data_IF_876727785059
#
_entry.id   IF_876727785059
#
_cell.length_a   1.000
_cell.length_b   1.000
_cell.length_c   1.000
_cell.angle_alpha   90.00
_cell.angle_beta   90.00
_cell.angle_gamma   90.00
#
_symmetry.space_group_name_H-M   'P 1'
#
loop_
_entity.id
_entity.type
_entity.pdbx_description
1 polymer ?
#
# COMPACT_ATOMS: atom_id res chain seq x y z
N UNK A 1 19.29 -12.59 -6.61
CA UNK A 1 19.08 -13.04 -5.56
C UNK A 1 20.31 -12.68 -4.53
N UNK A 2 20.11 -12.28 -3.39
CA UNK A 2 21.30 -11.40 -2.99
C UNK A 2 21.06 -11.72 -1.61
N UNK A 3 21.91 -12.08 -0.58
CA UNK A 3 22.43 -12.89 0.40
C UNK A 3 21.31 -12.30 1.36
N UNK A 4 21.23 -10.69 1.48
CA UNK A 4 19.75 -10.08 2.13
C UNK A 4 18.36 -10.66 2.56
N UNK A 5 18.09 -11.35 1.23
CA UNK A 5 16.58 -11.94 1.25
C UNK A 5 16.15 -13.27 2.01
N UNK A 6 17.31 -14.01 1.83
CA UNK A 6 17.07 -15.16 2.49
C UNK A 6 17.03 -15.14 3.82
N UNK A 7 17.42 -14.36 4.68
CA UNK A 7 17.46 -14.09 6.11
C UNK A 7 16.11 -13.29 6.56
N UNK A 8 15.59 -12.39 5.33
CA UNK A 8 13.94 -12.21 5.45
C UNK A 8 13.03 -12.99 5.42
N UNK A 9 13.00 -14.13 4.13
CA UNK A 9 12.37 -15.04 4.28
C UNK A 9 12.20 -16.08 5.01
N UNK A 10 13.35 -16.37 5.81
CA UNK A 10 13.20 -17.08 6.98
C UNK A 10 12.48 -16.94 8.28
N UNK A 11 13.32 -15.85 8.47
CA UNK A 11 12.46 -14.74 9.69
C UNK A 11 10.54 -15.09 9.43
N UNK A 12 10.31 -14.69 8.53
CA UNK A 12 8.80 -14.60 7.64
C UNK A 12 8.22 -16.02 8.12
N UNK A 13 8.70 -17.06 7.51
CA UNK A 13 8.41 -18.47 7.77
C UNK A 13 8.27 -18.77 9.13
N UNK A 14 9.37 -18.17 10.04
CA UNK A 14 9.21 -18.42 11.24
C UNK A 14 8.17 -17.78 11.72
N UNK A 15 7.87 -16.76 11.42
CA UNK A 15 6.58 -15.94 11.79
C UNK A 15 5.24 -16.45 11.69
N UNK A 16 5.06 -17.08 10.12
CA UNK A 16 4.29 -17.42 9.97
C UNK A 16 3.87 -19.07 10.77
N UNK A 17 4.82 -19.40 11.29
CA UNK A 17 4.46 -21.55 12.14
C UNK A 17 4.48 -20.58 13.26
N UNK A 18 5.33 -19.60 13.98
CA UNK A 18 5.03 -19.41 15.31
C UNK A 18 3.14 -18.63 15.46
N UNK A 19 3.15 -18.22 14.55
CA UNK A 19 1.50 -17.49 14.59
C UNK A 19 0.13 -18.82 14.39
N UNK A 20 0.86 -19.36 14.08
CA UNK A 20 0.14 -20.60 13.58
C UNK A 20 -0.27 -21.67 14.70
N UNK A 21 1.08 -22.09 15.36
CA UNK A 21 0.71 -22.57 16.55
C UNK A 21 0.02 -21.89 17.73
N UNK A 22 0.18 -20.41 17.98
CA UNK A 22 -0.79 -19.82 18.68
C UNK A 22 -2.19 -19.71 18.60
N UNK A 23 -2.35 -20.28 17.07
CA UNK A 23 -4.09 -20.51 16.68
C UNK A 23 -4.70 -21.24 17.09
N UNK A 24 -3.21 -22.43 17.83
CA UNK A 24 -3.76 -23.86 18.10
C UNK A 24 -3.35 -24.95 16.90
N UNK A 25 -2.71 -24.66 16.17
CA UNK A 25 -1.89 -25.80 15.17
C UNK A 25 -1.47 -26.53 15.80
N UNK A 26 -1.19 -28.22 15.60
CA UNK A 26 -0.34 -28.83 15.61
C UNK A 26 1.28 -29.26 14.87
N UNK A 27 2.46 -28.33 15.87
CA UNK A 27 3.95 -28.46 15.10
C UNK A 27 3.69 -30.28 14.32
N UNK A 28 3.05 -30.08 12.86
CA UNK A 28 3.35 -31.36 11.97
C UNK A 28 4.13 -31.05 10.72
N UNK A 29 4.52 -31.63 10.18
CA UNK A 29 5.10 -31.68 9.07
C UNK A 29 4.21 -31.24 7.81
N UNK A 30 2.84 -31.74 7.95
CA UNK A 30 1.85 -31.40 7.24
C UNK A 30 1.38 -29.63 7.14
N UNK A 31 1.63 -29.11 8.20
CA UNK A 31 1.38 -27.99 8.75
C UNK A 31 2.44 -26.79 7.98
N UNK A 32 3.80 -27.33 8.66
CA UNK A 32 5.17 -26.84 7.60
C UNK A 32 5.10 -26.79 6.17
N UNK A 33 4.61 -28.09 5.67
CA UNK A 33 4.36 -28.06 4.05
C UNK A 33 3.57 -26.77 3.38
N UNK A 34 2.08 -27.05 4.33
CA UNK A 34 1.17 -26.09 3.87
C UNK A 34 1.80 -24.60 3.97
N UNK A 35 2.67 -23.75 5.44
CA UNK A 35 2.90 -22.67 5.17
C UNK A 35 3.53 -22.31 4.21
N UNK A 36 5.04 -23.43 3.69
CA UNK A 36 5.62 -23.48 2.92
C UNK A 36 4.92 -23.13 1.14
N UNK A 37 4.12 -24.01 1.19
CA UNK A 37 3.43 -23.87 -0.18
C UNK A 37 2.83 -22.24 -0.06
N UNK A 38 2.37 -21.52 0.95
CA UNK A 38 1.96 -20.24 1.33
C UNK A 38 2.72 -19.55 0.81
N UNK A 39 4.08 -19.41 1.58
CA UNK A 39 4.89 -18.40 1.44
C UNK A 39 5.73 -19.13 -0.19
N UNK A 40 5.61 -19.66 -0.58
CA UNK A 40 6.21 -20.27 -2.01
C UNK A 40 5.06 -19.36 -3.02
N UNK A 41 4.17 -19.09 -2.84
CA UNK A 41 2.21 -18.60 -3.46
C UNK A 41 2.75 -17.21 -3.38
N UNK A 42 3.38 -17.01 -2.40
CA UNK A 42 3.70 -15.21 -2.47
C UNK A 42 5.10 -14.66 -2.65
N UNK A 43 5.96 -15.46 -2.82
CA UNK A 43 7.00 -15.34 -3.59
C UNK A 43 6.97 -14.95 -5.01
N UNK A 44 5.62 -16.14 -5.81
CA UNK A 44 5.45 -15.72 -6.86
C UNK A 44 4.57 -14.62 -7.34
N UNK A 45 3.69 -13.88 -6.50
CA UNK A 45 3.20 -13.17 -6.78
C UNK A 45 3.85 -12.12 -6.81
N UNK A 46 4.89 -11.78 -5.42
CA UNK A 46 5.74 -10.77 -5.66
C UNK A 46 6.94 -10.62 -6.59
N UNK A 47 6.69 -11.93 -7.60
CA UNK A 47 8.25 -11.73 -8.60
C UNK A 47 7.38 -11.06 -9.68
N UNK A 48 5.34 -11.12 -9.53
CA UNK A 48 4.50 -10.98 -10.94
C UNK A 48 4.69 -9.29 -10.71
N UNK A 49 4.52 -8.85 -9.65
CA UNK A 49 4.61 -7.21 -8.72
C UNK A 49 5.43 -7.09 -9.29
N UNK A 50 6.94 -7.26 -9.04
CA UNK A 50 8.36 -6.30 -9.36
C UNK A 50 8.35 -6.48 -10.91
N UNK A 51 7.53 -7.53 -11.83
CA UNK A 51 8.10 -7.12 -13.21
C UNK A 51 7.08 -6.16 -13.54
N UNK A 52 5.21 -6.27 -13.16
CA UNK A 52 5.26 -4.62 -13.58
C UNK A 52 5.09 -3.45 -13.23
N UNK A 53 6.23 -3.86 -12.11
CA UNK A 53 6.45 -2.54 -11.68
C UNK A 53 7.54 -1.47 -12.74
N UNK A 54 8.23 -2.33 -13.67
CA UNK A 54 9.19 -2.07 -14.85
C UNK A 54 8.43 -1.51 -15.53
N UNK A 55 7.21 -1.86 -15.93
CA UNK A 55 6.47 -1.59 -17.01
C UNK A 55 5.27 -0.35 -16.95
N UNK A 56 5.26 0.83 -15.75
CA UNK A 56 4.55 1.79 -15.69
C UNK A 56 4.85 2.82 -15.97
N UNK A 57 5.72 3.25 -17.35
CA UNK A 57 6.02 4.17 -17.75
C UNK A 57 4.69 4.06 -18.55
N UNK A 58 3.24 3.58 -18.90
CA UNK A 58 2.10 3.56 -19.09
C UNK A 58 1.08 4.54 -18.06
N UNK A 59 0.50 5.75 -18.68
CA UNK A 59 0.24 7.10 -18.29
C UNK A 59 -1.25 6.06 -18.54
N UNK A 60 -1.82 6.59 -16.66
CA UNK A 60 -3.14 6.22 -16.65
C UNK A 60 -4.43 6.22 -17.45
N UNK A 61 -4.43 7.04 -18.16
CA UNK A 61 -5.43 6.87 -19.62
C UNK A 61 -4.72 6.04 -20.53
N UNK A 62 -4.30 5.00 -20.95
CA UNK A 62 -4.05 3.50 -21.75
C UNK A 62 -5.07 2.93 -21.38
N UNK A 63 -5.00 2.56 -19.77
CA UNK A 63 -5.11 1.37 -19.54
C UNK A 63 -6.71 1.62 -18.56
N UNK A 64 -7.77 2.28 -19.20
CA UNK A 64 -9.06 2.70 -19.34
C UNK A 64 -10.40 1.55 -20.16
N UNK A 65 -10.62 0.84 -19.23
CA UNK A 65 -11.45 -0.12 -19.78
C UNK A 65 -12.61 -0.64 -19.61
N UNK A 66 -13.74 -1.01 -20.50
CA UNK A 66 -15.01 -1.03 -19.96
C UNK A 66 -15.00 -2.38 -18.84
N UNK A 67 -15.87 -2.13 -17.80
CA UNK A 67 -15.77 -3.56 -16.95
C UNK A 67 -16.47 -4.82 -17.73
N UNK A 68 -17.10 -4.91 -19.26
CA UNK A 68 -16.98 -6.09 -19.79
C UNK A 68 -16.03 -6.46 -20.39
N UNK A 69 -14.83 -5.64 -20.63
CA UNK A 69 -13.72 -5.92 -21.13
C UNK A 69 -12.65 -6.36 -20.57
N UNK A 70 -12.55 -5.62 -18.85
CA UNK A 70 -11.65 -6.41 -18.21
C UNK A 70 -12.70 -7.88 -17.86
N UNK A 71 -13.46 -7.88 -17.60
CA UNK A 71 -13.84 -9.55 -17.43
C UNK A 71 -13.72 -10.68 -18.78
N UNK A 72 -13.89 -9.80 -20.04
CA UNK A 72 -13.30 -11.28 -21.01
C UNK A 72 -11.68 -11.34 -20.42
N UNK A 73 -10.69 -9.63 -20.96
CA UNK A 73 -9.68 -10.29 -20.19
C UNK A 73 -8.77 -10.74 -19.78
N UNK A 74 -9.48 -10.78 -18.44
CA UNK A 74 -9.16 -11.23 -16.82
C UNK A 74 -10.34 -12.49 -16.10
N UNK A 75 -10.64 -13.20 -16.95
CA UNK A 75 -11.86 -14.33 -16.36
C UNK A 75 -11.83 -15.09 -14.85
N UNK A 76 -10.51 -15.02 -14.30
CA UNK A 76 -10.11 -16.00 -12.99
C UNK A 76 -10.97 -15.52 -11.66
N UNK A 77 -11.36 -14.11 -12.04
CA UNK A 77 -12.17 -12.77 -10.92
C UNK A 77 -13.77 -13.05 -11.84
N UNK A 78 -14.96 -12.79 -11.13
CA UNK A 78 -15.94 -12.70 -11.69
C UNK A 78 -16.21 -11.05 -11.16
N UNK A 79 -15.46 -10.07 -11.88
CA UNK A 79 -15.10 -8.66 -11.75
C UNK A 79 -16.22 -7.65 -11.23
N UNK A 80 -17.38 -8.06 -11.70
CA UNK A 80 -18.52 -7.52 -12.25
C UNK A 80 -19.46 -7.70 -10.49
N UNK A 81 -19.54 -9.06 -10.16
CA UNK A 81 -20.20 -9.33 -8.93
C UNK A 81 -19.12 -9.04 -7.95
N UNK A 82 -18.17 -8.66 -7.51
CA UNK A 82 -16.97 -8.68 -7.27
C UNK A 82 -17.01 -7.09 -6.54
N UNK A 83 -16.97 -6.20 -7.73
CA UNK A 83 -16.93 -4.93 -7.59
C UNK A 83 -18.38 -4.60 -7.08
N UNK A 84 -19.42 -5.01 -7.54
CA UNK A 84 -20.81 -5.03 -6.85
C UNK A 84 -21.19 -5.08 -5.52
N UNK A 85 -20.31 -6.26 -4.74
CA UNK A 85 -20.57 -6.75 -3.67
C UNK A 85 -19.54 -5.84 -2.47
N UNK A 86 -18.10 -5.15 -2.99
CA UNK A 86 -17.41 -4.43 -2.77
C UNK A 86 -18.16 -3.12 -2.48
N UNK A 87 -18.82 -2.63 -3.60
CA UNK A 87 -19.26 -1.21 -4.07
C UNK A 87 -20.59 -1.25 -3.12
N UNK A 88 -21.65 -1.84 -2.81
CA UNK A 88 -22.61 -1.84 -2.29
C UNK A 88 -22.91 -0.62 -1.09
N UNK A 89 -23.99 0.18 -1.29
CA UNK A 89 -25.08 0.11 -2.61
C UNK A 89 -24.88 0.89 -3.26
N UNK A 90 -23.66 0.98 -4.22
CA UNK A 90 -23.53 1.46 -5.60
C UNK A 90 -23.28 0.28 -6.24
N UNK A 91 -24.07 0.56 -7.66
CA UNK A 91 -24.34 -0.70 -8.45
C UNK A 91 -23.37 -0.17 -9.98
N UNK A 92 -22.26 -1.15 -10.01
CA UNK A 92 -21.47 -1.57 -11.08
C UNK A 92 -21.86 -2.09 -12.69
N UNK A 93 -21.97 -0.99 -13.74
CA UNK A 93 -22.74 -1.79 -14.95
C UNK A 93 -21.24 -2.29 -15.83
N UNK A 94 -21.62 -2.89 -17.00
CA UNK A 94 -20.57 -4.05 -17.22
C UNK A 94 -20.11 -2.17 -18.60
N UNK A 95 -20.37 -1.35 -18.73
CA UNK A 95 -20.28 -0.28 -19.48
C UNK A 95 -19.98 0.62 -18.85
N UNK A 96 -19.59 0.95 -17.07
CA UNK A 96 -18.81 1.97 -16.61
C UNK A 96 -16.92 1.38 -17.11
N UNK A 97 -16.47 2.27 -17.30
CA UNK A 97 -15.32 2.81 -17.14
C UNK A 97 -14.20 2.20 -15.89
N UNK A 98 -13.31 2.02 -16.18
CA UNK A 98 -12.43 1.36 -14.82
C UNK A 98 -11.06 1.98 -15.21
N UNK A 99 -10.53 2.23 -14.49
CA UNK A 99 -8.38 2.56 -14.84
C UNK A 99 -7.66 1.15 -14.12
N UNK A 100 -7.40 0.25 -14.52
CA UNK A 100 -6.30 -0.98 -14.46
C UNK A 100 -4.93 -0.47 -14.20
N UNK A 101 -4.58 -0.47 -13.06
CA UNK A 101 -3.10 -0.22 -12.63
C UNK A 101 -1.91 -0.39 -13.53
N UNK A 102 -2.06 -1.89 -13.69
CA UNK A 102 -1.12 -3.05 -14.45
C UNK A 102 -2.08 -4.42 -15.04
N UNK A 103 -2.55 -4.10 -16.27
CA UNK A 103 -2.93 -5.17 -16.80
C UNK A 103 -2.13 -6.22 -16.87
N UNK A 104 -0.16 -6.09 -17.02
CA UNK A 104 0.69 -6.97 -17.27
C UNK A 104 0.44 -8.36 -15.96
N UNK A 105 0.09 -7.35 -15.01
CA UNK A 105 0.44 -8.18 -13.60
C UNK A 105 -1.14 -8.55 -13.76
N UNK A 106 -2.63 -8.36 -13.95
CA UNK A 106 -3.54 -9.44 -13.80
C UNK A 106 -3.12 -10.48 -14.79
N UNK A 107 -2.93 -10.40 -16.13
CA UNK A 107 -2.71 -11.14 -16.72
C UNK A 107 -1.46 -12.47 -16.15
N UNK A 108 -0.17 -11.98 -15.27
CA UNK A 108 0.42 -12.76 -14.92
C UNK A 108 -0.22 -13.82 -13.70
N UNK A 109 -0.89 -12.76 -13.13
CA UNK A 109 -1.94 -13.42 -11.92
C UNK A 109 -2.90 -14.30 -12.14
N UNK A 110 -3.59 -14.76 -13.43
CA UNK A 110 -4.45 -15.06 -13.83
C UNK A 110 -4.15 -16.39 -14.08
N UNK A 111 -2.34 -16.66 -15.03
CA UNK A 111 -1.99 -17.72 -14.46
C UNK A 111 -1.59 -18.14 -13.59
N UNK A 112 -0.63 -17.76 -12.72
CA UNK A 112 -0.51 -17.97 -11.54
C UNK A 112 -1.70 -18.69 -10.68
N UNK A 113 -2.92 -18.26 -10.65
CA UNK A 113 -4.01 -18.78 -9.99
C UNK A 113 -4.49 -20.02 -10.62
N UNK A 114 -4.66 -20.11 -12.01
CA UNK A 114 -5.03 -21.35 -12.94
C UNK A 114 -4.03 -22.46 -12.12
N UNK A 115 -2.94 -22.58 -12.54
CA UNK A 115 -1.91 -23.28 -11.38
C UNK A 115 -2.10 -23.70 -10.27
N UNK A 116 -2.47 -22.78 -9.03
CA UNK A 116 -1.94 -22.68 -8.14
C UNK A 116 -3.67 -23.80 -7.12
N UNK A 117 -3.17 -24.61 -6.50
CA UNK A 117 -4.60 -25.58 -5.79
C UNK A 117 -5.07 -24.49 -4.91
N UNK A 118 -6.40 -24.24 -4.97
CA UNK A 118 -7.47 -23.44 -3.92
C UNK A 118 -7.12 -23.11 -2.97
N UNK A 119 -6.47 -24.54 -2.45
CA UNK A 119 -6.45 -24.24 -0.44
C UNK A 119 -4.83 -23.83 -0.79
N UNK A 120 -3.90 -23.36 -1.25
CA UNK A 120 -2.89 -22.80 -1.58
C UNK A 120 -3.23 -21.12 -1.40
N UNK A 121 -4.06 -20.85 -2.32
CA UNK A 121 -5.17 -19.33 -2.60
C UNK A 121 -5.70 -19.21 -1.51
N UNK A 122 -6.58 -19.60 -0.69
CA UNK A 122 -7.36 -19.65 0.51
C UNK A 122 -6.21 -19.59 1.91
N UNK A 123 -5.15 -20.34 2.11
CA UNK A 123 -4.54 -20.43 2.78
C UNK A 123 -3.99 -19.08 2.95
N UNK A 124 -2.80 -18.53 1.90
CA UNK A 124 -2.64 -17.36 1.77
C UNK A 124 -3.31 -15.95 2.09
N UNK A 125 -4.59 -15.84 1.55
CA UNK A 125 -5.36 -14.96 1.75
C UNK A 125 -6.01 -15.01 3.79
N UNK A 126 -6.16 -16.00 4.14
CA UNK A 126 -6.20 -15.76 5.26
C UNK A 126 -5.12 -15.64 6.28
N UNK A 127 -3.89 -15.97 5.53
CA UNK A 127 -2.33 -15.44 6.34
C UNK A 127 -2.65 -14.37 6.37
N UNK A 128 -2.88 -13.48 5.51
CA UNK A 128 -2.72 -12.11 5.08
C UNK A 128 -3.74 -11.22 5.96
N UNK A 129 -4.96 -11.90 6.08
CA UNK A 129 -5.71 -11.02 7.12
C UNK A 129 -5.48 -11.56 8.68
N UNK A 130 -4.64 -12.96 9.03
CA UNK A 130 -4.02 -12.97 10.25
C UNK A 130 -3.19 -11.60 10.48
N UNK A 131 -1.88 -11.67 9.41
CA UNK A 131 -1.32 -10.73 9.73
C UNK A 131 -1.54 -9.12 9.86
N UNK A 132 -2.38 -8.48 9.00
CA UNK A 132 -3.32 -7.84 9.32
C UNK A 132 -3.76 -6.99 10.54
N UNK A 133 -4.24 -8.33 11.65
CA UNK A 133 -4.97 -8.43 12.01
C UNK A 133 -4.35 -8.76 14.01
N UNK A 134 -2.79 -9.34 13.72
CA UNK A 134 -2.01 -9.97 14.95
C UNK A 134 -1.72 -8.93 16.03
N UNK A 135 -1.17 -7.39 15.84
CA UNK A 135 -1.72 -6.65 16.62
C UNK A 135 -2.40 -6.18 17.59
N UNK A 136 -3.92 -6.71 17.12
CA UNK A 136 -5.27 -6.52 18.18
C UNK A 136 -5.36 -7.80 18.62
N UNK A 137 -5.12 -8.71 18.75
CA UNK A 137 -5.33 -9.69 19.46
C UNK A 137 -4.64 -9.73 20.82
N UNK A 138 -4.05 -11.25 21.64
CA UNK A 138 -3.78 -11.15 22.43
C UNK A 138 -2.17 -10.53 22.73
N UNK A 139 -1.39 -10.60 24.05
CA UNK A 139 -0.35 -10.07 24.50
C UNK A 139 0.72 -10.87 23.59
N UNK A 140 0.48 -12.21 23.89
CA UNK A 140 1.29 -13.10 23.33
C UNK A 140 1.72 -12.82 21.92
N UNK A 141 0.70 -12.88 20.78
CA UNK A 141 0.28 -12.71 19.25
C UNK A 141 0.70 -11.26 19.16
N UNK A 142 0.55 -10.36 19.97
CA UNK A 142 1.00 -9.24 19.69
C UNK A 142 3.48 -8.75 19.80
N UNK A 143 3.12 -9.86 20.85
CA UNK A 143 4.99 -9.71 21.41
C UNK A 143 5.75 -10.39 20.37
N UNK A 144 4.76 -11.69 19.47
CA UNK A 144 5.26 -12.28 18.31
C UNK A 144 5.58 -11.65 17.14
N UNK A 145 4.39 -11.05 16.87
CA UNK A 145 4.62 -10.02 15.75
C UNK A 145 6.05 -8.65 16.07
N UNK A 146 6.04 -7.85 17.37
CA UNK A 146 6.77 -7.14 17.31
C UNK A 146 8.47 -7.76 17.04
N UNK A 147 8.63 -9.39 18.15
CA UNK A 147 9.56 -9.79 17.71
C UNK A 147 10.41 -10.01 16.30
N UNK A 148 9.00 -10.39 15.46
CA UNK A 148 9.47 -10.07 14.37
C UNK A 148 9.82 -9.05 13.22
N UNK A 149 8.99 -7.57 14.05
CA UNK A 149 9.44 -6.91 13.39
C UNK A 149 10.52 -6.29 13.44
N UNK A 150 11.04 -6.65 14.85
CA UNK A 150 12.38 -5.87 15.48
C UNK A 150 13.34 -6.68 14.91
N UNK A 151 13.38 -7.80 14.19
CA UNK A 151 14.30 -8.61 13.28
C UNK A 151 14.32 -8.68 11.83
N UNK A 152 13.91 -7.94 11.31
CA UNK A 152 13.51 -7.39 10.31
C UNK A 152 13.95 -5.67 10.12
N UNK A 153 13.53 -4.80 10.97
CA UNK A 153 13.68 -3.82 10.75
C UNK A 153 14.56 -3.06 11.82
N UNK A 154 15.03 -3.74 12.75
CA UNK A 154 16.35 -3.19 13.96
C UNK A 154 15.52 -2.11 14.32
N UNK A 155 13.82 -2.14 14.51
CA UNK A 155 13.35 -1.28 15.41
C UNK A 155 13.02 -1.55 16.72
N UNK A 156 13.16 -1.19 17.88
CA UNK A 156 13.24 -2.02 19.13
C UNK A 156 11.28 -1.82 19.54
N UNK A 157 10.45 -3.03 19.80
CA UNK A 157 9.29 -2.93 20.46
C UNK A 157 8.67 -1.63 20.52
N UNK A 158 7.71 -0.46 20.34
CA UNK A 158 7.23 0.28 21.01
C UNK A 158 6.25 -0.05 22.17
N UNK A 159 6.09 0.76 22.79
CA UNK A 159 5.98 0.75 24.19
C UNK A 159 4.26 0.63 23.57
N UNK A 160 3.54 0.02 24.70
CA UNK A 160 1.69 -0.34 24.02
C UNK A 160 1.07 0.98 23.95
N UNK A 161 1.50 1.70 24.88
CA UNK A 161 0.42 3.50 24.35
C UNK A 161 1.10 4.17 23.00
N UNK A 162 2.50 3.77 22.71
CA UNK A 162 2.44 4.47 21.16
C UNK A 162 2.08 3.37 20.09
N UNK A 163 1.97 2.12 20.18
CA UNK A 163 1.53 1.15 19.39
C UNK A 163 -0.42 2.04 19.41
N UNK A 164 -1.11 1.90 20.57
CA UNK A 164 -2.16 2.58 21.01
C UNK A 164 -2.59 3.54 20.06
N UNK A 165 -1.71 4.59 20.32
CA UNK A 165 -1.64 6.15 19.56
C UNK A 165 -1.65 6.09 18.31
N UNK A 166 -0.31 5.23 17.23
CA UNK A 166 -0.02 4.98 16.24
C UNK A 166 -1.77 4.84 15.22
N UNK A 167 -2.31 3.29 16.16
CA UNK A 167 -3.68 3.00 15.55
C UNK A 167 -4.72 3.93 15.41
N UNK A 168 -4.98 5.15 16.86
CA UNK A 168 -5.80 5.72 16.83
C UNK A 168 -5.37 6.49 15.83
N UNK A 169 -4.13 7.08 15.10
CA UNK A 169 -3.75 8.21 14.29
C UNK A 169 -3.62 7.69 13.21
N UNK A 170 -4.16 6.03 12.44
CA UNK A 170 -4.52 5.74 11.48
C UNK A 170 -6.08 5.93 11.28
N UNK A 171 -6.69 5.14 11.96
CA UNK A 171 -8.10 5.84 11.88
C UNK A 171 -8.60 7.04 12.04
N UNK A 172 -7.98 8.17 12.79
CA UNK A 172 -8.65 8.93 13.05
C UNK A 172 -7.89 10.09 13.08
N UNK A 173 -6.80 10.09 12.29
CA UNK A 173 -5.68 11.51 11.63
C UNK A 173 -6.28 12.25 11.66
N UNK A 174 -7.34 12.79 10.89
CA UNK A 174 -7.76 14.12 11.00
C UNK A 174 -8.62 15.13 12.49
N UNK A 175 -9.27 14.07 13.17
CA UNK A 175 -9.56 14.22 14.70
C UNK A 175 -8.30 14.77 15.37
N UNK A 176 -7.50 13.94 15.49
CA UNK A 176 -6.39 14.08 16.53
C UNK A 176 -5.71 15.29 15.92
N UNK A 177 -5.33 15.48 15.21
CA UNK A 177 -4.27 16.48 14.13
C UNK A 177 -5.54 17.86 14.43
N UNK A 178 -6.71 17.87 14.20
CA UNK A 178 -7.57 19.17 14.53
C UNK A 178 -7.49 19.10 16.37
N UNK A 179 -7.38 18.47 16.77
CA UNK A 179 -7.55 18.62 18.91
C UNK A 179 -5.53 19.17 18.78
N UNK A 180 -4.81 18.37 18.57
CA UNK A 180 -3.17 18.87 18.42
C UNK A 180 -3.01 20.25 18.17
N UNK A 181 -3.88 20.82 16.72
CA UNK A 181 -3.56 22.02 15.95
C UNK A 181 -4.05 23.03 16.96
N UNK A 182 -5.78 23.09 17.32
CA UNK A 182 -6.17 23.93 18.36
C UNK A 182 -5.14 23.68 19.68
N UNK A 183 -4.64 23.11 20.14
CA UNK A 183 -4.10 23.40 21.93
C UNK A 183 -2.49 23.85 21.41
N UNK A 184 -1.87 23.45 20.48
CA UNK A 184 -0.69 23.74 20.27
C UNK A 184 0.28 24.46 19.11
N UNK A 185 -1.07 25.01 18.74
CA UNK A 185 -0.31 25.68 17.29
C UNK A 185 -1.24 27.17 17.39
N UNK A 186 0.08 28.08 17.50
CA UNK A 186 -0.57 29.09 17.58
C UNK A 186 -0.65 30.40 15.80
N UNK A 187 -1.89 31.00 15.84
CA UNK A 187 -1.88 31.47 14.83
C UNK A 187 -1.43 32.37 13.87
N UNK A 188 -0.07 32.83 14.73
CA UNK A 188 1.23 33.13 13.92
C UNK A 188 2.28 32.41 13.66
N UNK A 189 2.37 31.16 13.74
CA UNK A 189 2.70 30.12 13.33
C UNK A 189 2.27 29.82 12.11
N UNK A 190 0.93 29.77 11.85
CA UNK A 190 0.62 29.50 10.11
C UNK A 190 0.63 30.63 9.31
N UNK A 191 1.00 31.82 9.90
CA UNK A 191 1.18 33.16 9.12
C UNK A 191 2.80 33.02 8.81
N UNK A 192 3.78 32.31 9.43
CA UNK A 192 4.84 32.81 9.39
C UNK A 192 5.27 31.95 8.61
N UNK A 193 5.01 30.19 8.42
CA UNK A 193 4.91 29.64 7.61
C UNK A 193 4.34 29.74 5.84
N UNK A 194 3.51 30.27 6.06
CA UNK A 194 2.81 30.93 4.70
C UNK A 194 3.32 31.64 3.92
N UNK A 195 4.03 33.09 5.30
CA UNK A 195 5.26 33.53 4.30
C UNK A 195 6.38 33.27 3.69
N UNK A 196 7.03 32.49 4.57
CA UNK A 196 7.96 31.25 4.13
C UNK A 196 7.80 30.13 2.56
N UNK A 197 6.04 29.70 2.86
CA UNK A 197 6.35 29.51 1.58
C UNK A 197 5.66 30.31 0.51
N UNK A 198 5.44 31.14 0.37
CA UNK A 198 5.42 31.73 -0.32
C UNK A 198 6.67 32.59 -1.26
N UNK A 199 7.00 33.02 -0.11
CA UNK A 199 9.12 33.45 -0.68
C UNK A 199 9.84 32.72 -1.30
N UNK A 200 9.41 30.95 -0.86
CA UNK A 200 9.83 29.61 -1.64
C UNK A 200 9.39 29.97 -3.27
N UNK A 201 7.75 30.09 -3.92
CA UNK A 201 7.43 30.03 -4.36
C UNK A 201 7.54 31.04 -5.87
N UNK A 202 7.83 32.46 -4.93
CA UNK A 202 8.61 33.70 -5.91
C UNK A 202 10.10 33.10 -6.01
N UNK A 203 10.40 32.54 -4.88
CA UNK A 203 12.01 32.27 -6.15
C UNK A 203 12.17 31.24 -6.57
N UNK A 204 11.24 30.26 -6.48
CA UNK A 204 10.79 29.14 -8.60
C UNK A 204 10.60 30.15 -9.24
N UNK A 205 10.13 31.43 -9.37
CA UNK A 205 9.75 31.99 -10.19
C UNK A 205 11.00 32.80 -11.07
N UNK A 206 11.53 33.17 -9.89
CA UNK A 206 12.80 34.15 -10.39
C UNK A 206 13.60 32.78 -11.19
N UNK A 207 13.99 31.50 -10.71
CA UNK A 207 14.45 30.21 -10.92
C UNK A 207 14.30 29.81 -12.81
N UNK A 208 12.62 29.92 -12.73
CA UNK A 208 12.67 29.56 -14.29
C UNK A 208 12.43 30.13 -15.18
N UNK A 209 12.60 31.59 -14.75
CA UNK A 209 12.87 32.64 -15.41
C UNK A 209 14.11 32.94 -16.20
N UNK A 210 15.36 32.27 -15.17
CA UNK A 210 16.73 32.38 -15.26
C UNK A 210 17.12 31.34 -15.89
N UNK A 211 16.59 29.87 -16.00
CA UNK A 211 17.34 29.09 -16.20
C UNK A 211 17.29 29.02 -17.83
N UNK A 212 18.40 28.31 -18.64
CA UNK A 212 18.72 28.40 -19.73
C UNK A 212 18.53 27.21 -20.44
N UNK A 213 17.93 26.23 -20.06
CA UNK A 213 17.73 24.98 -20.35
C UNK A 213 16.52 24.53 -20.77
N UNK A 214 15.57 25.42 -20.19
CA UNK A 214 13.94 25.25 -21.51
C UNK A 214 14.16 26.46 -21.74
N UNK A 215 12.65 26.04 -22.83
CA UNK A 215 12.45 27.04 -23.91
C UNK A 215 11.22 27.63 -22.79
N UNK A 216 11.11 29.34 -23.64
CA UNK A 216 9.91 30.03 -23.40
C UNK A 216 8.60 29.29 -22.80
N UNK A 217 8.18 28.20 -24.13
CA UNK A 217 6.93 27.91 -23.52
C UNK A 217 6.64 26.91 -22.87
N UNK A 218 7.58 26.13 -22.13
CA UNK A 218 7.61 24.95 -20.73
C UNK A 218 7.92 26.25 -19.86
N UNK A 219 9.00 27.35 -20.29
CA UNK A 219 8.51 27.82 -19.09
C UNK A 219 7.95 28.68 -18.25
N UNK A 220 6.63 28.82 -19.21
CA UNK A 220 5.33 29.88 -19.08
C UNK A 220 4.71 29.13 -18.44
N UNK A 221 4.43 27.25 -18.73
CA UNK A 221 4.02 26.66 -18.40
C UNK A 221 4.13 26.29 -17.03
N UNK A 222 5.08 25.81 -16.73
CA UNK A 222 6.11 25.71 -15.68
C UNK A 222 5.65 26.89 -14.27
N UNK A 223 5.42 28.09 -15.05
CA UNK A 223 5.05 28.91 -13.80
C UNK A 223 3.90 29.34 -13.33
N UNK A 224 2.73 28.86 -14.65
CA UNK A 224 1.00 28.92 -14.79
C UNK A 224 0.94 27.71 -13.73
N UNK A 225 1.60 26.70 -13.75
CA UNK A 225 1.78 25.05 -12.87
C UNK A 225 1.84 25.89 -11.50
N UNK A 226 3.15 26.77 -11.18
CA UNK A 226 3.38 26.97 -10.10
C UNK A 226 2.29 28.11 -9.41
N UNK A 227 1.68 28.81 -9.97
CA UNK A 227 1.10 29.43 -9.86
C UNK A 227 -0.40 28.72 -9.34
N UNK A 228 -0.88 27.89 -10.27
CA UNK A 228 -1.59 26.98 -9.73
C UNK A 228 -1.54 25.49 -8.63
N UNK A 229 -0.47 25.75 -7.83
CA UNK A 229 -0.25 25.20 -7.08
C UNK A 229 -1.02 25.47 -5.58
N UNK A 230 -2.11 24.46 -5.19
CA UNK A 230 -2.46 24.88 -3.56
C UNK A 230 -1.67 24.26 -2.59
N UNK A 231 -1.56 25.05 -1.58
CA UNK A 231 -0.81 24.77 -0.53
C UNK A 231 -1.22 24.65 0.83
N UNK A 232 -1.40 23.80 1.16
CA UNK A 232 -2.07 22.75 2.34
C UNK A 232 -0.87 22.71 3.73
N UNK A 233 -1.51 24.51 4.64
CA UNK A 233 -0.51 24.74 5.80
C UNK A 233 -1.43 23.91 7.16
N UNK A 234 -0.58 23.34 7.54
CA UNK A 234 -0.75 22.68 9.25
C UNK A 234 -2.49 21.93 9.08
N UNK A 235 -3.34 22.62 8.89
CA UNK A 235 -4.50 21.88 8.81
C UNK A 235 -5.64 22.52 7.58
N UNK A 236 -6.27 21.42 7.54
CA UNK A 236 -7.55 21.70 6.22
C UNK A 236 -8.40 23.24 6.84
#
# INVERSE_FOLDING_TARGET
MVKGAKHYIDAYYKYMVDVAELFGANQSDSLLIELKKSLTFEIKLAKISQSSEKDLDDTMIQNRMKVADLQQKFPSIPWQEYLNKLLNPFTIQQDDIITVGSPKYLSDLETLLSITPKRVQANYVFWRAIMNSVKLLTEELRMTKSNYDTKISDTTSLERWKECLDISIHFFEKIISSMYVRRFIDENAKQNVSEIVNGIREEKYKIFSTINWMDDETKKNAIDKAKSMLHHIAYP
#
